data_IF_234982069129
#
_entry.id   IF_234982069129
#
_cell.length_a   1.000
_cell.length_b   1.000
_cell.length_c   1.000
_cell.angle_alpha   90.00
_cell.angle_beta   90.00
_cell.angle_gamma   90.00
#
_symmetry.space_group_name_H-M   'P 1'
#
loop_
_entity.id
_entity.type
_entity.pdbx_description
1 polymer ?
#
# COMPACT_ATOMS: atom_id res chain seq x y z
N UNK A 1 -4.32 8.12 11.61
CA UNK A 1 -3.45 6.99 10.97
C UNK A 1 -3.05 6.37 12.01
N UNK A 2 -3.79 5.36 12.24
CA UNK A 2 -3.28 4.35 13.27
C UNK A 2 -2.03 3.34 13.18
N UNK A 3 -1.17 3.19 14.17
CA UNK A 3 -0.16 1.78 14.06
C UNK A 3 -0.02 0.87 13.25
N UNK A 4 -1.19 0.46 13.19
CA UNK A 4 -1.88 -0.87 12.32
C UNK A 4 -1.45 -0.50 11.13
N UNK A 5 -2.08 0.37 10.85
CA UNK A 5 -2.35 0.69 9.13
C UNK A 5 -0.64 0.27 8.41
N UNK A 6 0.69 0.55 9.10
CA UNK A 6 2.05 -0.05 8.30
C UNK A 6 1.73 -1.66 8.28
N UNK A 7 1.40 -2.06 9.62
CA UNK A 7 1.05 -4.02 9.47
C UNK A 7 0.48 -3.98 8.44
N UNK A 8 -1.02 -3.38 8.30
CA UNK A 8 -1.52 -3.84 7.09
C UNK A 8 -0.89 -3.69 5.67
N UNK A 9 -0.34 -2.61 5.39
CA UNK A 9 0.24 -2.89 4.56
C UNK A 9 1.15 -3.94 3.86
N UNK A 10 1.85 -4.43 4.91
CA UNK A 10 2.63 -5.99 4.42
C UNK A 10 2.16 -7.39 4.80
N UNK A 11 0.69 -7.13 5.33
CA UNK A 11 0.29 -8.40 5.68
C UNK A 11 -1.62 -7.93 4.54
N UNK A 12 -1.83 -6.71 4.07
CA UNK A 12 -3.28 -7.75 3.14
C UNK A 12 -2.83 -7.51 1.84
N UNK A 13 -3.36 -8.57 1.07
CA UNK A 13 -2.58 -8.45 -0.43
C UNK A 13 -4.11 -7.77 -1.00
N UNK A 14 -3.80 -7.26 -2.41
CA UNK A 14 -4.86 -6.59 -3.78
C UNK A 14 -5.90 -7.71 -4.03
N UNK A 15 -7.13 -6.87 -3.26
CA UNK A 15 -8.35 -7.98 -3.47
C UNK A 15 -8.34 -8.16 -4.92
N UNK A 16 -8.53 -7.38 -6.17
CA UNK A 16 -8.46 -7.06 -7.25
C UNK A 16 -7.40 -6.10 -7.86
N UNK A 17 -7.95 -6.29 -9.22
CA UNK A 17 -6.84 -6.11 -10.60
C UNK A 17 -6.56 -6.62 -10.99
N UNK A 18 -5.01 -5.76 -11.55
CA UNK A 18 -3.78 -6.43 -12.10
C UNK A 18 -2.92 -6.78 -11.47
N UNK A 19 -2.70 -6.35 -9.53
CA UNK A 19 -1.89 -6.90 -8.94
C UNK A 19 -2.77 -7.63 -7.51
N UNK A 20 -3.70 -8.37 -8.32
CA UNK A 20 -4.42 -9.75 -7.10
C UNK A 20 -3.72 -10.61 -6.57
N UNK A 21 -3.55 -10.30 -5.30
CA UNK A 21 -2.75 -11.17 -4.61
C UNK A 21 -1.27 -10.56 -4.23
N UNK A 22 -1.11 -9.66 -4.68
CA UNK A 22 0.47 -8.89 -4.29
C UNK A 22 0.18 -8.01 -3.12
N UNK A 23 0.72 -8.24 -1.92
CA UNK A 23 0.84 -7.51 -1.13
C UNK A 23 0.79 -6.00 -1.36
N UNK A 24 0.16 -4.78 -0.64
CA UNK A 24 0.28 -3.72 -0.96
C UNK A 24 1.39 -2.98 -0.57
N UNK A 25 2.10 -3.14 -0.04
CA UNK A 25 3.85 -2.46 0.46
C UNK A 25 4.20 -2.93 -0.82
N UNK A 26 4.11 -3.94 -2.07
CA UNK A 26 4.26 -4.59 -2.80
C UNK A 26 4.81 -3.87 -4.14
N UNK A 27 3.06 -3.18 -4.19
CA UNK A 27 2.71 -2.72 -5.41
C UNK A 27 3.36 -1.47 -6.06
N UNK A 28 3.65 -1.66 -7.42
CA UNK A 28 4.50 -0.27 -8.14
C UNK A 28 4.28 0.75 -7.64
N UNK A 29 5.04 1.83 -7.74
CA UNK A 29 4.78 2.95 -7.14
C UNK A 29 3.76 3.56 -8.90
N UNK A 30 4.26 3.32 -9.67
CA UNK A 30 3.26 3.89 -11.01
C UNK A 30 1.87 3.27 -10.88
N UNK A 31 1.93 2.09 -10.32
CA UNK A 31 -0.04 1.51 -10.03
C UNK A 31 -0.54 2.83 -9.25
N UNK A 32 0.06 3.01 -8.14
CA UNK A 32 -0.21 3.72 -6.69
C UNK A 32 -0.47 5.04 -7.26
N UNK A 33 0.57 5.57 -8.03
CA UNK A 33 0.39 6.70 -8.61
C UNK A 33 -1.07 7.26 -9.59
N UNK A 34 -0.94 6.09 -10.51
CA UNK A 34 -2.16 6.01 -11.34
C UNK A 34 -3.70 6.05 -10.93
N UNK A 35 -3.71 5.62 -9.31
CA UNK A 35 -4.70 5.28 -8.28
C UNK A 35 -5.17 6.95 -7.93
N UNK A 36 -3.91 7.51 -7.55
CA UNK A 36 -3.86 8.67 -6.90
C UNK A 36 -4.72 9.96 -8.14
N UNK A 37 -4.29 9.75 -9.37
CA UNK A 37 -5.01 10.27 -10.32
C UNK A 37 -6.61 9.69 -10.65
N UNK A 38 -6.47 8.89 -10.51
CA UNK A 38 -8.52 8.00 -10.74
C UNK A 38 -9.03 8.80 -9.25
N UNK A 39 -8.68 8.40 -8.42
CA UNK A 39 -9.11 8.10 -7.01
C UNK A 39 -8.73 7.07 -6.50
N UNK A 40 -8.61 6.71 -5.10
CA UNK A 40 -8.28 5.61 -4.38
C UNK A 40 -10.21 5.24 -3.97
N UNK A 41 -10.23 3.55 -4.05
CA UNK A 41 -11.43 3.48 -3.62
C UNK A 41 -11.56 3.81 -1.77
N UNK A 42 -12.90 3.80 -1.55
CA UNK A 42 -13.58 4.42 -0.33
C UNK A 42 -13.34 3.36 0.68
N UNK A 43 -13.07 3.47 1.83
CA UNK A 43 -12.90 2.66 3.07
C UNK A 43 -11.50 2.49 3.06
N UNK A 44 -10.94 1.14 4.17
CA UNK A 44 -9.44 0.39 4.25
C UNK A 44 -8.92 1.03 3.34
N UNK A 45 -9.08 0.23 2.43
CA UNK A 45 -7.91 0.05 1.23
C UNK A 45 -8.03 0.90 0.43
N UNK A 46 -8.66 2.05 0.13
CA UNK A 46 -8.12 3.36 -0.08
C UNK A 46 -6.95 3.99 0.79
N UNK A 47 -7.50 3.95 1.96
CA UNK A 47 -6.68 4.73 2.78
C UNK A 47 -5.31 3.97 2.84
N UNK A 48 -4.97 2.51 2.76
CA UNK A 48 -3.80 1.66 2.69
C UNK A 48 -2.81 1.66 1.45
N UNK A 49 -3.70 2.20 0.19
CA UNK A 49 -2.87 2.74 -1.25
C UNK A 49 -2.73 3.44 -1.01
N UNK A 50 -3.23 4.58 -0.51
CA UNK A 50 -2.72 5.84 -0.31
C UNK A 50 -1.50 6.21 0.62
N UNK A 51 -1.58 5.41 1.53
CA UNK A 51 -0.55 5.21 2.69
C UNK A 51 0.65 5.00 1.86
N UNK A 52 0.50 4.12 0.99
CA UNK A 52 1.61 2.62 0.47
C UNK A 52 2.13 3.68 -0.86
N UNK A 53 1.73 5.13 -0.98
CA UNK A 53 2.14 5.99 -2.17
C UNK A 53 2.93 7.13 -1.32
N UNK A 54 2.23 7.21 -0.51
CA UNK A 54 3.27 8.49 0.13
C UNK A 54 4.67 8.03 0.84
N UNK A 55 4.59 6.74 1.36
CA UNK A 55 5.97 5.36 1.77
C UNK A 55 6.87 5.75 0.97
N UNK A 56 6.04 4.97 -0.80
CA UNK A 56 6.80 5.12 -2.25
C UNK A 56 7.51 6.80 -2.12
N UNK A 57 6.72 7.45 -2.57
CA UNK A 57 6.67 8.66 -3.37
C UNK A 57 8.02 9.41 -2.01
N UNK A 58 7.98 9.29 -0.62
CA UNK A 58 8.96 9.56 0.09
C UNK A 58 10.18 8.49 0.79
N UNK A 59 10.57 7.27 -0.58
CA UNK A 59 11.11 6.66 -0.56
C UNK A 59 11.70 5.59 1.20
N UNK A 60 10.31 5.64 1.58
CA UNK A 60 10.53 5.44 3.11
C UNK A 60 9.66 3.93 3.42
N UNK A 61 9.98 3.28 1.59
CA UNK A 61 9.55 1.78 1.90
C UNK A 61 10.14 0.90 2.66
N UNK A 62 11.62 1.16 3.04
CA UNK A 62 12.29 0.80 4.08
C UNK A 62 11.82 0.02 5.14
N UNK A 63 10.92 1.36 6.04
CA UNK A 63 10.36 1.36 7.33
C UNK A 63 9.36 -0.28 7.58
N UNK A 64 8.90 -0.19 6.29
CA UNK A 64 8.27 -1.84 6.39
C UNK A 64 8.68 -3.08 6.38
N UNK A 65 10.22 -2.93 6.28
CA UNK A 65 11.01 -4.22 5.85
C UNK A 65 11.16 -4.94 7.63
N UNK A 66 11.25 -3.99 8.73
CA UNK A 66 10.92 -4.76 10.17
C UNK A 66 9.56 -5.62 10.55
N UNK A 67 8.64 -4.96 9.92
CA UNK A 67 7.44 -5.54 9.93
C UNK A 67 7.09 -6.30 8.82
N UNK A 68 7.81 -6.90 8.13
CA UNK A 68 7.34 -8.08 6.80
C UNK A 68 7.63 -9.83 7.61
N UNK A 69 6.87 -10.80 7.61
CA UNK A 69 6.96 -11.80 8.18
C UNK A 69 7.89 -12.55 7.66
N UNK A 70 9.13 -12.45 8.58
CA UNK A 70 10.25 -14.01 8.19
C UNK A 70 9.90 -15.34 7.20
#
# INVERSE_FOLDING_TARGET
>A
MQPEDLQSLVTTAMPYGKYKGRLIADLPGAYLAWYARKGFPPGRLGSLLALALELDHNGLKRLLDPLRPK
#
